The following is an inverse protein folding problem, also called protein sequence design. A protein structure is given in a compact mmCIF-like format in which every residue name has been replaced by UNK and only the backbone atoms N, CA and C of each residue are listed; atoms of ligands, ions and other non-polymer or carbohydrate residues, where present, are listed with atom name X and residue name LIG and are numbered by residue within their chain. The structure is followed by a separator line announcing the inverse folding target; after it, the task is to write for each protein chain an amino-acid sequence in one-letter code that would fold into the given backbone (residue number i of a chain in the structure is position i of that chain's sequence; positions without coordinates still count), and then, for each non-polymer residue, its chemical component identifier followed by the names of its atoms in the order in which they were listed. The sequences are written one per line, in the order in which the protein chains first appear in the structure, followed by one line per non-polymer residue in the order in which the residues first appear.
data_IF_890697737506
#
_entry.id   IF_890697737506
#
_cell.length_a   1.000
_cell.length_b   1.000
_cell.length_c   1.000
_cell.angle_alpha   90.00
_cell.angle_beta   90.00
_cell.angle_gamma   90.00
#
_symmetry.space_group_name_H-M   'P 1'
#
loop_
_entity.id
_entity.type
_entity.pdbx_description
1 polymer ?
#
# COMPACT_ATOMS: atom_id res chain seq x y z
N UNK A 1 2.31 -22.38 -3.11
CA UNK A 1 3.12 -22.83 -1.74
C UNK A 1 2.00 -21.81 -0.86
N UNK A 2 2.53 -20.09 -1.51
CA UNK A 2 1.85 -18.68 -0.61
C UNK A 2 0.50 -19.50 -0.21
N UNK A 3 -0.70 -19.45 -1.21
CA UNK A 3 -2.01 -19.79 -1.52
C UNK A 3 -2.38 -21.35 -0.07
N UNK A 4 -1.32 -22.05 -0.13
CA UNK A 4 -1.88 -23.08 0.74
C UNK A 4 -1.39 -22.73 2.20
N UNK A 5 -0.57 -22.07 2.46
CA UNK A 5 -0.07 -21.25 3.40
C UNK A 5 -1.61 -20.66 4.26
N UNK A 6 -1.85 -19.52 3.52
CA UNK A 6 -3.00 -18.52 3.79
C UNK A 6 -3.98 -19.49 4.07
N UNK A 7 -4.87 -20.72 2.82
CA UNK A 7 -6.06 -21.34 3.51
C UNK A 7 -5.59 -22.11 4.73
N UNK A 8 -4.10 -22.45 5.35
CA UNK A 8 -4.19 -23.11 6.74
C UNK A 8 -4.43 -22.19 7.44
N UNK A 9 -3.20 -20.65 7.22
CA UNK A 9 -3.90 -19.56 8.29
C UNK A 9 -5.29 -19.29 8.80
N UNK A 10 -5.68 -19.06 7.53
CA UNK A 10 -7.48 -18.48 7.45
C UNK A 10 -8.21 -19.75 8.23
N UNK A 11 -7.90 -21.01 8.40
CA UNK A 11 -8.60 -21.74 9.09
C UNK A 11 -8.49 -22.04 10.83
N UNK A 12 -7.24 -21.20 11.03
CA UNK A 12 -7.12 -20.86 12.44
C UNK A 12 -7.21 -19.65 12.48
N UNK A 13 -7.02 -18.26 11.91
CA UNK A 13 -7.38 -16.72 12.21
C UNK A 13 -8.63 -16.74 11.04
N UNK A 14 -9.65 -16.53 11.39
CA UNK A 14 -10.79 -16.39 10.53
C UNK A 14 -11.05 -14.43 9.85
N UNK A 15 -10.29 -13.94 10.91
CA UNK A 15 -10.25 -12.63 11.09
C UNK A 15 -9.23 -11.92 10.05
N UNK A 16 -7.83 -12.77 9.43
CA UNK A 16 -6.93 -12.65 9.15
C UNK A 16 -7.28 -11.72 7.93
N UNK A 17 -5.95 -10.77 7.99
CA UNK A 17 -6.07 -9.35 6.75
C UNK A 17 -4.79 -9.95 5.81
N UNK A 18 -4.95 -10.17 4.65
CA UNK A 18 -3.79 -9.37 4.03
C UNK A 18 -3.66 -8.57 2.98
N UNK A 19 -2.17 -8.07 3.07
CA UNK A 19 -2.05 -7.23 2.32
C UNK A 19 -0.77 -6.99 1.82
N UNK A 20 -0.72 -5.98 0.76
CA UNK A 20 0.33 -5.76 -0.28
C UNK A 20 0.97 -4.39 -0.25
N UNK A 21 2.04 -4.29 -0.33
CA UNK A 21 2.37 -2.87 0.02
C UNK A 21 3.23 -2.49 -1.08
N UNK A 22 2.86 -2.93 -2.22
CA UNK A 22 2.87 -2.20 -3.28
C UNK A 22 4.18 -3.34 -4.59
N UNK A 23 4.36 -3.16 -5.22
CA UNK A 23 5.48 -3.65 -6.38
C UNK A 23 4.82 -5.23 -6.63
N UNK A 24 3.53 -5.25 -6.85
CA UNK A 24 3.56 -6.96 -7.02
C UNK A 24 3.55 -7.10 -8.68
N UNK A 25 4.06 -6.26 -9.09
CA UNK A 25 4.14 -6.21 -10.73
C UNK A 25 5.25 -6.54 -11.14
N UNK A 26 6.61 -7.18 -10.76
CA UNK A 26 7.73 -7.54 -11.07
C UNK A 26 8.21 -8.58 -11.21
N UNK A 27 9.01 -8.79 -11.60
CA UNK A 27 10.72 -9.93 -11.22
C UNK A 27 10.43 -11.25 -11.86
N UNK A 28 9.24 -11.38 -12.68
CA UNK A 28 8.94 -12.84 -13.37
C UNK A 28 8.93 -12.77 -14.74
N UNK A 29 9.53 -13.74 -15.59
CA UNK A 29 9.17 -14.33 -16.85
C UNK A 29 7.46 -13.85 -17.52
N UNK A 30 6.48 -14.28 -16.53
CA UNK A 30 5.09 -14.01 -16.65
C UNK A 30 4.91 -12.58 -16.70
N UNK A 31 5.45 -11.69 -15.91
CA UNK A 31 5.69 -10.26 -15.84
C UNK A 31 5.46 -9.43 -17.06
N UNK A 32 6.48 -9.92 -17.85
CA UNK A 32 7.05 -9.47 -18.49
C UNK A 32 6.03 -9.93 -20.12
N UNK A 33 5.54 -11.14 -20.11
CA UNK A 33 4.72 -11.75 -21.05
C UNK A 33 3.43 -11.40 -20.88
N UNK A 34 2.95 -11.32 -19.09
CA UNK A 34 1.35 -10.81 -19.16
C UNK A 34 0.86 -9.43 -18.64
N UNK A 35 1.92 -8.59 -18.41
CA UNK A 35 1.95 -7.54 -17.81
C UNK A 35 1.58 -7.08 -16.61
N UNK A 36 1.89 -8.41 -16.06
CA UNK A 36 1.09 -8.67 -14.22
C UNK A 36 -0.61 -8.86 -13.98
N UNK A 37 -0.73 -9.38 -15.24
CA UNK A 37 -2.39 -10.11 -14.87
C UNK A 37 -2.19 -11.23 -14.52
N UNK A 38 -1.19 -12.02 -14.46
CA UNK A 38 -1.05 -13.27 -13.47
C UNK A 38 -1.15 -13.12 -11.92
N UNK A 39 -0.32 -11.57 -11.95
CA UNK A 39 -0.69 -11.48 -10.59
C UNK A 39 -1.73 -11.04 -9.26
N UNK A 40 -2.36 -10.31 -10.47
CA UNK A 40 -3.50 -10.06 -10.14
C UNK A 40 -5.10 -11.03 -10.09
N UNK A 41 -4.52 -11.91 -10.99
CA UNK A 41 -5.17 -13.22 -10.73
C UNK A 41 -5.19 -14.27 -9.77
N UNK A 42 -3.57 -14.49 -9.09
CA UNK A 42 -3.50 -15.06 -8.24
C UNK A 42 -3.67 -14.02 -6.82
N UNK A 43 -3.78 -12.47 -6.65
CA UNK A 43 -4.29 -12.27 -5.19
C UNK A 43 -5.64 -12.02 -5.32
N UNK A 44 -6.38 -11.69 -6.15
CA UNK A 44 -7.58 -12.33 -6.42
C UNK A 44 -8.37 -13.81 -5.66
N UNK A 45 -7.26 -14.70 -6.45
CA UNK A 45 -7.46 -16.01 -5.33
C UNK A 45 -6.86 -16.34 -4.42
N UNK A 46 -5.94 -15.41 -3.88
CA UNK A 46 -5.39 -15.59 -2.22
C UNK A 46 -6.05 -14.71 -1.48
N UNK A 47 -7.63 -13.97 -2.09
CA UNK A 47 -8.12 -12.78 -1.06
C UNK A 47 -7.16 -11.89 -0.64
N UNK A 48 -6.73 -10.79 -1.42
CA UNK A 48 -5.88 -9.74 -0.61
C UNK A 48 -7.38 -8.88 -0.48
N UNK A 49 -7.35 -8.14 0.95
CA UNK A 49 -7.93 -7.22 1.19
C UNK A 49 -7.92 -5.59 1.29
N UNK A 50 -6.42 -5.40 0.54
CA UNK A 50 -6.25 -4.39 0.22
C UNK A 50 -4.70 -4.33 -0.57
N UNK A 51 -4.31 -3.31 -1.56
CA UNK A 51 -3.28 -3.32 -2.05
C UNK A 51 -3.07 -1.72 -2.65
N UNK A 52 -1.47 -1.60 -2.15
CA UNK A 52 -0.99 0.09 -2.44
C UNK A 52 -0.51 0.14 -3.54
N UNK A 53 0.10 1.39 -4.19
CA UNK A 53 0.68 1.28 -5.48
C UNK A 53 2.38 1.42 -5.38
N UNK A 54 2.97 0.64 -5.71
CA UNK A 54 4.69 0.83 -5.89
C UNK A 54 4.81 1.29 -6.94
N UNK A 55 6.18 1.56 -7.02
CA UNK A 55 6.89 2.65 -8.68
C UNK A 55 6.65 1.16 -9.92
N UNK A 56 6.79 0.02 -9.78
CA UNK A 56 6.67 -0.97 -10.63
C UNK A 56 5.09 -1.10 -11.45
N UNK A 57 4.01 -0.68 -10.84
CA UNK A 57 2.77 -0.84 -11.44
C UNK A 57 3.10 -0.43 -12.85
N UNK A 58 3.66 0.91 -12.50
CA UNK A 58 3.81 2.11 -13.64
C UNK A 58 4.89 1.64 -14.97
N UNK A 59 5.28 0.09 -14.61
CA UNK A 59 6.43 -0.07 -15.90
C UNK A 59 6.12 -0.05 -17.30
N UNK A 60 4.37 -0.74 -17.13
CA UNK A 60 3.96 -0.54 -18.50
C UNK A 60 2.84 0.08 -18.77
N UNK A 61 2.79 1.98 -18.18
CA UNK A 61 2.23 2.89 -18.23
C UNK A 61 0.62 2.90 -17.67
N UNK A 62 0.27 4.06 -17.39
CA UNK A 62 -0.88 4.19 -16.86
C UNK A 62 -2.37 3.30 -17.51
N UNK A 63 -2.17 2.85 -18.73
CA UNK A 63 -3.37 2.20 -19.53
C UNK A 63 -3.00 1.09 -18.81
N UNK A 64 -1.80 0.09 -18.66
CA UNK A 64 -1.83 -1.09 -18.62
C UNK A 64 -2.21 -1.15 -16.88
N UNK A 65 -1.69 -0.46 -15.93
CA UNK A 65 -2.38 0.01 -14.19
C UNK A 65 -3.97 -0.26 -14.25
N UNK A 66 -4.47 0.44 -15.51
CA UNK A 66 -6.05 0.75 -15.49
C UNK A 66 -6.74 -0.52 -15.70
N UNK A 67 -6.05 -1.16 -16.92
CA UNK A 67 -6.59 -2.93 -16.84
C UNK A 67 -6.55 -3.99 -15.65
N UNK A 68 -5.02 -3.59 -14.93
CA UNK A 68 -5.20 -4.61 -13.97
C UNK A 68 -6.06 -4.23 -12.86
N UNK A 69 -6.01 -2.99 -12.26
CA UNK A 69 -6.71 -2.66 -11.42
C UNK A 69 -8.68 -3.01 -11.79
N UNK A 70 -8.97 -2.63 -12.79
CA UNK A 70 -10.38 -3.00 -13.24
C UNK A 70 -10.47 -4.86 -13.16
N UNK A 71 -9.21 -5.56 -12.77
CA UNK A 71 -9.24 -6.79 -12.40
C UNK A 71 -9.33 -7.10 -11.73
N UNK A 72 -8.62 -6.25 -10.51
CA UNK A 72 -8.27 -6.61 -8.91
C UNK A 72 -9.84 -6.76 -8.16
N UNK A 73 -10.16 -7.59 -7.27
CA UNK A 73 -11.28 -7.73 -6.45
C UNK A 73 -11.04 -7.47 -5.23
N UNK A 74 -10.08 -6.73 -5.07
CA UNK A 74 -9.74 -5.68 -3.29
C UNK A 74 -9.32 -4.03 -4.02
N UNK A 75 -9.32 -3.26 -3.06
CA UNK A 75 -9.02 -2.25 -3.24
C UNK A 75 -7.62 -1.64 -3.81
N UNK A 76 -7.39 -0.63 -4.49
CA UNK A 76 -6.06 -0.72 -4.52
C UNK A 76 -6.09 1.18 -4.05
N UNK A 77 -5.35 1.55 -2.46
CA UNK A 77 -4.53 2.43 -2.05
C UNK A 77 -3.88 3.31 -2.44
N UNK A 78 -3.55 4.41 -2.64
CA UNK A 78 -2.88 5.47 -2.49
C UNK A 78 -3.47 7.05 -2.34
N UNK A 79 -3.06 7.50 -1.28
CA UNK A 79 -3.29 9.37 -0.60
C UNK A 79 -2.45 9.70 -1.59
N UNK A 80 -1.12 10.19 -1.94
CA UNK A 80 -0.52 10.73 -2.18
C UNK A 80 -0.03 10.47 -3.83
N UNK A 81 -0.82 9.88 -4.25
CA UNK A 81 -0.88 9.68 -5.73
C UNK A 81 -1.95 10.96 -5.96
N UNK A 82 -2.31 12.04 -6.92
CA UNK A 82 -3.44 12.85 -7.21
C UNK A 82 -3.45 12.14 -8.90
N UNK A 83 -4.26 11.71 -9.16
CA UNK A 83 -4.60 10.67 -10.55
C UNK A 83 -5.73 11.63 -11.37
N UNK A 84 -6.39 12.08 -10.71
CA UNK A 84 -7.61 13.24 -11.37
C UNK A 84 -7.30 13.59 -12.78
N UNK A 85 -7.99 13.31 -13.83
CA UNK A 85 -8.05 13.31 -14.98
C UNK A 85 -7.36 12.19 -16.06
N UNK A 86 -6.68 10.79 -15.26
CA UNK A 86 -6.11 10.17 -15.45
C UNK A 86 -7.00 9.16 -15.75
N UNK A 87 -6.48 7.89 -16.68
CA UNK A 87 -7.30 6.71 -16.99
C UNK A 87 -7.60 6.33 -15.34
N UNK A 88 -6.64 5.95 -14.55
CA UNK A 88 -6.91 5.43 -12.99
C UNK A 88 -7.95 6.45 -12.06
N UNK A 89 -8.60 7.16 -12.52
CA UNK A 89 -9.57 7.95 -11.91
C UNK A 89 -10.33 7.13 -11.59
N UNK A 90 -10.95 7.07 -10.11
CA UNK A 90 -12.28 6.25 -9.64
C UNK A 90 -11.54 4.74 -9.76
N UNK A 91 -10.40 4.47 -9.94
CA UNK A 91 -9.68 3.27 -9.64
C UNK A 91 -8.83 3.29 -8.37
N UNK A 92 -8.49 4.03 -8.40
CA UNK A 92 -7.55 4.37 -7.18
C UNK A 92 -8.07 5.06 -5.81
N UNK A 93 -8.22 4.40 -4.89
CA UNK A 93 -8.84 5.16 -3.44
C UNK A 93 -7.59 5.83 -2.60
N UNK A 94 -8.44 7.09 -2.07
CA UNK A 94 -7.04 7.24 -0.93
C UNK A 94 -6.67 6.10 0.46
N UNK A 95 -7.56 5.25 0.83
CA UNK A 95 -8.17 4.65 1.97
C UNK A 95 -9.42 3.77 1.54
N UNK A 96 -9.55 2.97 2.71
CA UNK A 96 -10.56 2.03 2.45
C UNK A 96 -10.96 1.71 4.03
N UNK A 97 -11.98 1.57 5.13
CA UNK A 97 -12.55 0.84 5.73
C UNK A 97 -13.22 -0.70 6.06
N UNK A 98 -12.08 -1.02 7.03
CA UNK A 98 -12.34 -2.78 7.05
C UNK A 98 -13.08 -3.13 8.10
N UNK A 99 -13.95 -3.69 8.53
CA UNK A 99 -14.73 -4.52 9.46
C UNK A 99 -14.28 -5.84 9.86
N UNK A 100 -14.03 -5.88 11.01
CA UNK A 100 -13.13 -7.36 11.27
C UNK A 100 -13.55 -7.48 12.76
N UNK A 101 -14.05 -8.50 12.83
CA UNK A 101 -14.51 -8.91 14.68
C UNK A 101 -14.95 -7.86 15.24
N UNK A 102 -15.42 -6.73 15.07
CA UNK A 102 -16.28 -6.07 15.48
C UNK A 102 -15.51 -4.36 15.77
N UNK A 103 -14.48 -4.54 14.97
CA UNK A 103 -13.03 -3.44 14.94
C UNK A 103 -13.27 -2.59 13.53
N UNK A 104 -13.35 -1.47 13.57
CA UNK A 104 -13.08 -0.76 11.82
C UNK A 104 -11.81 -0.16 12.06
N UNK A 105 -11.61 -1.02 10.53
CA UNK A 105 -9.87 -0.61 10.64
C UNK A 105 -9.56 0.37 9.34
N UNK A 106 -9.09 1.46 8.95
CA UNK A 106 -8.56 2.18 8.47
C UNK A 106 -7.15 1.83 7.82
N UNK A 107 -7.55 1.72 6.27
CA UNK A 107 -5.81 1.19 5.45
C UNK A 107 -5.78 1.97 4.46
N UNK A 108 -4.93 2.91 4.11
CA UNK A 108 -4.58 3.67 3.25
C UNK A 108 -3.25 3.06 2.59
N UNK A 109 -3.15 4.02 1.14
CA UNK A 109 -1.39 4.13 1.28
C UNK A 109 -0.32 5.20 0.73
N UNK A 110 0.19 4.64 0.63
CA UNK A 110 1.75 5.90 0.27
C UNK A 110 2.37 4.95 -0.97
N UNK A 111 2.88 6.05 -2.02
CA UNK A 111 3.09 5.82 -3.04
C UNK A 111 5.11 6.42 -3.18
N UNK A 112 6.05 5.92 -3.39
CA UNK A 112 7.39 6.84 -3.14
C UNK A 112 7.62 7.62 -4.53
N UNK A 113 7.72 8.36 -4.45
CA UNK A 113 8.32 9.46 -5.46
C UNK A 113 8.41 8.98 -6.80
N UNK A 114 7.74 9.86 -7.77
CA UNK A 114 7.98 8.83 -9.47
C UNK A 114 8.88 9.35 -10.02
N UNK A 115 9.07 10.87 -9.38
CA UNK A 115 10.35 11.43 -10.67
C UNK A 115 11.84 11.23 -10.26
N UNK A 116 12.29 10.22 -10.93
CA UNK A 116 13.95 9.88 -10.83
C UNK A 116 13.94 8.62 -10.76
N UNK A 117 12.76 7.65 -10.49
CA UNK A 117 12.06 6.16 -10.09
C UNK A 117 11.38 5.80 -11.44
N UNK A 118 10.77 6.57 -12.21
CA UNK A 118 9.70 6.35 -12.82
C UNK A 118 9.56 7.21 -14.29
N UNK A 119 9.84 6.31 -15.57
CA UNK A 119 9.77 7.30 -16.73
C UNK A 119 9.12 8.10 -16.98
N UNK A 120 8.79 9.38 -17.12
CA UNK A 120 7.68 10.12 -16.56
C UNK A 120 6.94 9.73 -18.80
N UNK A 121 6.67 9.18 -19.54
CA UNK A 121 6.27 8.71 -19.76
C UNK A 121 5.13 7.77 -19.92
N UNK A 122 5.43 6.94 -18.25
CA UNK A 122 4.80 5.77 -17.75
C UNK A 122 3.47 6.28 -16.97
N UNK A 123 3.93 7.55 -16.09
CA UNK A 123 3.24 7.97 -14.91
C UNK A 123 2.52 9.34 -15.38
N UNK A 124 3.33 9.90 -16.55
CA UNK A 124 2.46 10.86 -17.46
C UNK A 124 1.52 12.13 -16.66
N UNK A 125 0.30 12.49 -16.48
CA UNK A 125 -0.46 13.93 -15.32
C UNK A 125 -0.55 13.65 -13.68
N UNK A 126 -0.19 12.04 -13.34
CA UNK A 126 -0.23 11.46 -12.37
C UNK A 126 0.83 12.64 -11.51
N UNK A 127 0.21 13.39 -10.41
CA UNK A 127 1.12 13.87 -9.79
C UNK A 127 1.58 13.25 -7.99
N UNK A 128 2.58 13.42 -7.39
CA UNK A 128 3.23 13.14 -6.36
C UNK A 128 2.95 14.74 -5.27
N UNK A 129 1.64 14.29 -4.21
CA UNK A 129 2.05 15.24 -2.88
C UNK A 129 2.75 14.38 -2.35
N UNK A 130 2.93 15.38 -1.00
CA UNK A 130 3.74 14.93 -0.03
C UNK A 130 3.31 13.98 1.01
N UNK A 131 4.05 12.73 0.91
CA UNK A 131 3.27 11.54 1.86
C UNK A 131 3.60 11.80 3.19
N UNK A 132 4.36 12.90 3.61
CA UNK A 132 3.71 13.00 5.07
C UNK A 132 2.71 13.64 5.19
N UNK A 133 2.44 14.86 4.78
CA UNK A 133 1.62 15.47 4.78
C UNK A 133 0.17 14.84 4.29
N UNK A 134 -0.24 14.05 3.28
CA UNK A 134 -1.21 13.13 2.99
C UNK A 134 -1.44 11.91 3.78
N UNK A 135 -0.57 11.52 4.64
CA UNK A 135 -0.33 10.16 5.44
C UNK A 135 -0.96 11.36 6.76
N UNK A 136 -0.99 12.09 7.31
CA UNK A 136 -1.27 12.85 8.57
C UNK A 136 -2.82 13.65 8.15
N UNK A 137 -2.79 13.64 7.21
CA UNK A 137 -4.80 14.04 6.58
C UNK A 137 -5.58 12.98 6.70
N UNK A 138 -5.30 11.91 6.08
CA UNK A 138 -5.67 10.67 6.10
C UNK A 138 -5.86 9.87 7.20
N UNK A 139 -4.79 9.71 8.55
CA UNK A 139 -4.85 9.14 9.57
C UNK A 139 -6.13 10.04 10.38
N UNK A 140 -5.87 11.53 10.36
CA UNK A 140 -6.99 11.92 10.90
C UNK A 140 -8.04 11.93 10.74
N UNK A 141 -8.60 11.98 9.22
CA UNK A 141 -9.64 11.92 8.50
C UNK A 141 -10.39 10.20 9.24
N UNK A 142 -9.31 9.30 9.23
CA UNK A 142 -9.79 7.93 9.56
C UNK A 142 -10.37 7.91 10.98
N UNK A 143 -9.03 8.42 11.95
CA UNK A 143 -9.90 8.80 13.40
C UNK A 143 -11.10 9.51 13.56
N UNK A 144 -10.83 10.66 13.32
CA UNK A 144 -11.83 11.27 13.65
C UNK A 144 -13.24 11.65 13.00
N UNK A 145 -13.58 10.94 11.49
CA UNK A 145 -14.24 11.32 10.93
C UNK A 145 -15.03 9.98 10.57
N UNK A 146 -14.45 8.29 10.48
CA UNK A 146 -14.11 7.66 9.81
C UNK A 146 -14.78 6.55 11.08
N UNK A 147 -14.13 6.82 11.94
CA UNK A 147 -14.28 6.77 13.92
C UNK A 147 -13.79 5.02 13.70
N UNK A 148 -12.13 5.18 13.17
CA UNK A 148 -11.66 3.76 13.15
C UNK A 148 -10.67 3.28 14.37
N UNK A 149 -10.81 1.95 14.77
CA UNK A 149 -10.31 1.73 15.90
C UNK A 149 -8.47 1.34 15.91
N UNK A 150 -8.13 1.09 14.49
CA UNK A 150 -7.02 0.99 13.80
C UNK A 150 -7.09 1.67 12.57
N UNK A 151 -5.63 2.17 12.79
CA UNK A 151 -4.94 3.06 11.07
C UNK A 151 -3.98 2.03 10.77
N UNK A 152 -4.09 1.77 9.34
CA UNK A 152 -2.76 0.94 8.98
C UNK A 152 -2.22 1.39 7.91
N UNK A 153 -1.22 1.95 7.48
CA UNK A 153 -0.22 2.64 6.00
C UNK A 153 0.29 1.20 5.08
N UNK A 154 -0.14 1.32 4.29
CA UNK A 154 0.36 0.37 3.31
C UNK A 154 1.41 1.03 2.25
N UNK A 155 2.36 1.24 3.26
CA UNK A 155 3.73 2.12 2.65
C UNK A 155 4.44 1.34 1.63
N UNK A 156 4.85 1.98 0.17
CA UNK A 156 5.72 2.00 -0.63
C UNK A 156 6.70 2.80 -0.72
N UNK A 157 6.98 3.86 0.65
CA UNK A 157 8.50 4.60 0.51
C UNK A 157 9.85 4.22 0.71
N UNK A 158 9.97 2.78 1.21
CA UNK A 158 11.32 2.24 2.13
C UNK A 158 10.95 2.89 3.52
N UNK A 159 11.83 2.01 3.85
CA UNK A 159 11.96 1.83 5.15
C UNK A 159 13.07 3.15 6.14
N UNK A 160 14.43 3.33 5.64
CA UNK A 160 14.92 4.25 5.91
C UNK A 160 15.73 4.78 4.82
N UNK A 161 16.32 6.36 4.78
CA UNK A 161 17.37 6.90 3.99
C UNK A 161 16.81 7.14 2.68
N UNK A 162 15.73 7.17 2.46
CA UNK A 162 15.34 7.67 1.22
C UNK A 162 15.03 9.12 1.73
N UNK A 163 14.55 9.76 0.57
CA UNK A 163 13.84 10.87 0.71
C UNK A 163 11.91 10.48 0.98
N UNK A 164 11.52 10.73 2.22
CA UNK A 164 10.01 9.88 2.47
C UNK A 164 9.94 9.20 2.63
N UNK A 165 10.95 8.01 3.83
CA UNK A 165 10.55 6.80 4.32
C UNK A 165 9.28 6.79 5.41
N UNK A 166 9.31 5.27 5.53
CA UNK A 166 8.48 5.05 7.36
C UNK A 166 8.79 5.43 7.89
N UNK A 167 9.89 5.65 8.03
CA UNK A 167 10.46 6.23 9.64
C UNK A 167 10.16 7.58 9.66
N UNK A 168 10.89 8.56 8.54
CA UNK A 168 10.22 9.79 8.36
C UNK A 168 8.69 10.41 8.55
N UNK A 169 7.58 9.49 7.75
CA UNK A 169 6.61 9.26 7.88
C UNK A 169 5.84 9.28 9.96
N UNK A 170 6.39 7.90 10.49
CA UNK A 170 6.31 7.35 11.56
C UNK A 170 6.40 8.87 12.65
N UNK A 171 7.73 9.49 12.46
CA UNK A 171 8.34 10.64 13.35
C UNK A 171 7.64 11.98 13.09
N UNK A 172 7.27 12.07 11.88
CA UNK A 172 5.78 13.48 11.56
C UNK A 172 5.00 13.41 11.72
N UNK A 173 4.16 12.47 12.39
CA UNK A 173 2.87 12.30 11.79
C UNK A 173 2.15 11.52 12.91
N UNK A 174 1.00 11.34 13.39
CA UNK A 174 0.29 10.76 14.80
C UNK A 174 -1.08 9.58 13.78
N UNK A 175 -1.76 9.41 15.00
CA UNK A 175 -2.89 8.51 14.31
C UNK A 175 -2.70 7.27 13.52
N UNK A 176 -1.38 6.98 13.17
CA UNK A 176 -1.08 5.89 12.42
C UNK A 176 -0.72 4.74 13.35
N UNK A 177 -1.41 3.81 13.46
CA UNK A 177 -1.41 2.30 14.44
C UNK A 177 0.07 1.40 13.91
N UNK A 178 -0.07 1.37 12.70
CA UNK A 178 0.85 -0.15 11.92
C UNK A 178 1.09 0.80 10.71
N UNK A 179 2.26 0.57 10.30
CA UNK A 179 3.14 0.56 8.92
C UNK A 179 3.45 -0.46 8.41
N UNK A 180 2.79 -1.45 7.31
CA UNK A 180 3.60 -2.51 6.49
C UNK A 180 3.95 -1.63 4.80
N UNK A 181 5.45 -2.00 5.45
CA UNK A 181 6.33 -1.14 4.55
C UNK A 181 6.94 -1.99 3.23
N UNK A 182 6.92 -1.40 2.04
CA UNK A 182 7.34 -1.93 0.74
C UNK A 182 8.70 -1.12 0.35
N UNK A 183 9.30 -1.73 -0.95
CA UNK A 183 10.27 -0.35 -1.93
C UNK A 183 11.89 -1.04 -1.08
N UNK A 184 12.22 -0.38 -0.28
CA UNK A 184 13.97 -0.69 0.38
C UNK A 184 14.28 -2.27 0.58
N UNK A 185 12.88 -3.05 -0.14
CA UNK A 185 13.86 -4.65 0.23
C UNK A 185 14.11 -5.20 1.35
N UNK A 186 13.70 -4.48 2.59
CA UNK A 186 14.54 -4.87 4.03
C UNK A 186 13.50 -6.25 4.38
N UNK A 187 14.01 -6.94 5.50
CA UNK A 187 13.68 -8.11 6.05
C UNK A 187 13.71 -7.66 7.32
N UNK A 188 12.54 -8.26 8.27
CA UNK A 188 12.22 -8.31 9.58
C UNK A 188 11.62 -9.48 9.92
N UNK A 189 12.56 -9.95 10.48
CA UNK A 189 11.94 -11.21 11.45
C UNK A 189 11.16 -10.80 12.50
N UNK A 190 11.22 -9.85 13.42
CA UNK A 190 10.17 -8.92 14.26
C UNK A 190 10.05 -7.51 13.70
N UNK A 191 8.93 -6.71 13.82
CA UNK A 191 8.28 -5.56 13.45
C UNK A 191 9.58 -4.42 14.47
N UNK A 192 9.80 -3.70 14.16
CA UNK A 192 10.59 -2.37 14.26
C UNK A 192 9.89 -1.31 14.77
N UNK A 193 10.01 -0.51 16.18
CA UNK A 193 9.15 0.49 16.72
C UNK A 193 10.12 1.59 16.76
N UNK A 194 8.38 2.81 15.65
CA UNK A 194 9.57 4.09 16.07
C UNK A 194 8.41 5.06 16.70
N UNK A 195 9.17 6.53 17.47
CA UNK A 195 8.52 6.93 18.15
C UNK A 195 7.58 8.22 16.94
N UNK A 196 5.86 8.11 17.33
CA UNK A 196 5.64 9.39 16.34
C UNK A 196 5.62 10.80 17.49
N UNK A 197 4.83 11.64 16.24
CA UNK A 197 4.82 13.06 17.15
C UNK A 197 4.05 13.07 18.81
N UNK A 198 3.51 11.83 19.39
CA UNK A 198 2.77 11.59 20.82
C UNK A 198 3.52 10.82 21.65
N UNK A 199 4.80 10.18 20.90
CA UNK A 199 5.74 9.66 21.93
C UNK A 199 5.21 8.24 21.48
N UNK A 200 4.45 7.97 21.17
CA UNK A 200 3.30 6.74 20.87
C UNK A 200 4.65 5.63 19.74
N UNK A 201 4.67 4.47 20.39
CA UNK A 201 5.65 3.46 19.96
C UNK A 201 4.93 3.19 18.40
N UNK A 202 5.26 3.30 17.10
CA UNK A 202 4.42 2.81 16.18
C UNK A 202 5.18 1.50 15.78
N UNK A 203 5.03 0.13 15.45
CA UNK A 203 5.58 -0.89 14.71
C UNK A 203 5.75 -0.74 12.90
N UNK A 204 6.60 -1.26 12.71
CA UNK A 204 6.99 -1.07 11.26
C UNK A 204 7.76 -2.87 10.80
N UNK A 205 6.72 -3.13 9.70
CA UNK A 205 6.98 -4.74 9.18
C UNK A 205 7.36 -4.71 7.66
N UNK A 206 8.53 -4.81 7.44
CA UNK A 206 8.92 -4.91 5.98
C UNK A 206 9.25 -6.96 5.51
N UNK A 207 8.69 -7.57 4.24
CA UNK A 207 9.20 -8.78 3.91
C UNK A 207 9.73 -9.11 2.91
N UNK A 208 10.73 -8.02 2.70
CA UNK A 208 11.83 -7.98 1.66
C UNK A 208 11.40 -7.80 0.24
#
# INVERSE_FOLDING_TARGET
RRAAFLQQERKKHKDLLLFDAGDFSQGTPFYNLFKGEVEIRLMNHMKYDACAIGNHEFDFGLENMARLFKMAEFPVVCANYDVKGTVLEGLVKEYVVLERNGLRIGVFGLGAKLDGLVAHENYGQVRFEDPVSEGQRIADLLKEQEQCDLVICLSHLGWKGEPYSDVELIENTRNIDLVIGGHSHSFFEEPVFYKNLDGVEVPVQQMG
#
